data_IF_016748543570
#
_entry.id   IF_016748543570
#
_cell.length_a   1.000
_cell.length_b   1.000
_cell.length_c   1.000
_cell.angle_alpha   90.00
_cell.angle_beta   90.00
_cell.angle_gamma   90.00
#
_symmetry.space_group_name_H-M   'P 1'
#
loop_
_entity.id
_entity.type
_entity.pdbx_description
1 polymer ?
#
# COMPACT_ATOMS: atom_id res chain seq x y z
N UNK A 1 6.99 9.61 9.21
CA UNK A 1 7.05 9.39 7.49
C UNK A 1 6.54 7.73 7.47
N UNK A 2 7.40 6.80 8.19
CA UNK A 2 6.89 5.85 8.27
C UNK A 2 5.79 5.25 9.30
N UNK A 3 5.48 5.91 9.77
CA UNK A 3 4.08 6.31 10.84
C UNK A 3 2.89 6.67 9.88
N UNK A 4 3.36 7.51 8.75
CA UNK A 4 2.30 7.99 7.71
C UNK A 4 1.55 7.04 6.78
N UNK A 5 3.08 6.25 6.32
CA UNK A 5 2.91 5.06 5.37
C UNK A 5 2.21 4.01 5.69
N UNK A 6 2.58 3.79 7.27
CA UNK A 6 1.13 2.79 7.51
C UNK A 6 -0.06 3.44 7.79
N UNK A 7 -0.10 4.53 8.54
CA UNK A 7 -1.33 4.78 8.39
C UNK A 7 -2.48 4.68 7.50
N UNK A 8 -1.50 5.31 6.03
CA UNK A 8 -2.34 5.13 4.70
C UNK A 8 -2.22 4.05 4.65
N UNK A 9 -2.12 2.85 4.54
CA UNK A 9 -2.43 1.15 4.36
C UNK A 9 -3.22 0.62 5.25
N UNK A 10 -2.96 0.91 6.29
CA UNK A 10 -4.47 1.05 7.49
C UNK A 10 -5.49 1.80 7.18
N UNK A 11 -5.52 2.89 6.39
CA UNK A 11 -6.68 4.19 6.52
C UNK A 11 -7.21 2.83 5.03
N UNK A 12 -6.52 2.90 4.44
CA UNK A 12 -6.83 2.02 2.81
C UNK A 12 -8.04 0.60 2.99
N UNK A 13 -7.00 0.01 3.95
CA UNK A 13 -7.64 -1.65 4.50
C UNK A 13 -8.98 -1.08 5.16
N UNK A 14 -8.90 -0.04 5.68
CA UNK A 14 -10.18 0.11 6.46
C UNK A 14 -11.35 0.55 5.88
N UNK A 15 -10.90 1.34 5.04
CA UNK A 15 -11.99 2.25 3.93
C UNK A 15 -12.63 0.55 2.92
N UNK A 16 -11.92 -0.13 2.05
CA UNK A 16 -12.34 -1.43 1.60
C UNK A 16 -13.15 -2.23 2.51
N UNK A 17 -12.98 -2.92 3.69
CA UNK A 17 -13.79 -3.36 4.34
C UNK A 17 -15.28 -2.61 4.75
N UNK A 18 -14.81 -1.49 4.56
CA UNK A 18 -16.82 -0.96 4.96
C UNK A 18 -17.45 -1.14 3.66
N UNK A 19 -19.17 -1.14 3.69
CA UNK A 19 -19.67 -1.72 2.58
C UNK A 19 -20.06 -0.16 1.73
N UNK A 20 -18.95 0.18 1.58
CA UNK A 20 -19.25 1.83 -0.10
C UNK A 20 -19.28 0.98 -1.09
N UNK A 21 -19.23 -0.25 -1.26
CA UNK A 21 -18.79 -0.76 -2.66
C UNK A 21 -18.12 0.27 -3.58
N UNK A 22 -17.12 0.26 -3.49
CA UNK A 22 -16.64 1.57 -4.31
C UNK A 22 -16.15 0.70 -5.87
N UNK A 23 -15.62 -0.06 -5.75
CA UNK A 23 -15.14 -1.13 -7.04
C UNK A 23 -16.31 -1.21 -8.10
N UNK A 24 -17.19 -1.77 -7.43
CA UNK A 24 -18.51 -1.62 -8.31
C UNK A 24 -18.64 0.02 -8.92
N UNK A 25 -18.85 1.08 -8.40
CA UNK A 25 -19.11 2.66 -8.45
C UNK A 25 -18.24 3.17 -9.61
N UNK A 26 -17.08 2.51 -9.82
CA UNK A 26 -16.03 3.43 -10.59
C UNK A 26 -14.97 3.08 -11.26
N UNK A 27 -14.57 3.43 -12.27
CA UNK A 27 -14.18 2.70 -13.42
C UNK A 27 -12.57 2.65 -13.19
N UNK A 28 -12.21 3.49 -12.60
CA UNK A 28 -10.97 3.19 -12.35
C UNK A 28 -10.46 2.22 -10.93
N UNK A 29 -11.67 1.25 -10.17
CA UNK A 29 -11.28 0.62 -9.82
C UNK A 29 -11.41 -0.96 -10.70
N UNK A 30 -11.82 -0.94 -12.04
CA UNK A 30 -12.38 -1.84 -12.71
C UNK A 30 -10.86 -2.94 -12.97
N UNK A 31 -9.43 -2.66 -13.10
CA UNK A 31 -8.63 -3.43 -13.03
C UNK A 31 -8.49 -4.05 -11.46
N UNK A 32 -8.72 -4.02 -10.33
CA UNK A 32 -8.46 -4.36 -8.98
C UNK A 32 -9.90 -5.30 -9.03
N UNK A 33 -10.98 -5.09 -9.58
CA UNK A 33 -12.38 -5.54 -9.11
C UNK A 33 -11.94 -7.22 -9.99
N UNK A 34 -11.23 -6.72 -10.94
CA UNK A 34 -10.91 -8.31 -12.00
C UNK A 34 -10.10 -9.07 -11.30
N UNK A 35 -9.44 -8.73 -10.46
CA UNK A 35 -8.31 -9.84 -9.44
C UNK A 35 -8.59 -10.43 -7.98
N UNK A 36 -9.34 -9.06 -7.46
CA UNK A 36 -10.15 -9.64 -6.29
C UNK A 36 -11.26 -8.65 -5.95
N UNK A 37 -12.31 -9.38 -4.79
CA UNK A 37 -12.99 -8.38 -4.33
C UNK A 37 -12.37 -7.27 -3.36
N UNK A 38 -13.23 -6.37 -3.15
CA UNK A 38 -13.06 -5.17 -1.87
C UNK A 38 -12.27 -5.40 -0.47
N UNK A 39 -13.15 -6.99 -0.29
CA UNK A 39 -12.80 -7.51 0.98
C UNK A 39 -11.25 -7.98 0.83
N UNK A 40 -10.86 -8.62 0.53
CA UNK A 40 -9.50 -9.08 0.08
C UNK A 40 -8.61 -7.79 -0.35
N UNK A 41 -8.81 -7.19 -0.89
CA UNK A 41 -8.14 -6.23 -0.72
C UNK A 41 -7.83 -5.42 0.23
N UNK A 42 -8.82 -4.56 1.41
CA UNK A 42 -9.08 -4.43 2.63
C UNK A 42 -8.33 -5.39 3.41
N UNK A 43 -8.47 -6.67 3.80
CA UNK A 43 -7.43 -7.24 4.64
C UNK A 43 -6.45 -7.43 4.21
N UNK A 44 -5.74 -7.14 2.97
CA UNK A 44 -4.27 -7.48 2.23
C UNK A 44 -3.42 -6.27 2.93
N UNK A 45 -4.46 -4.64 2.61
CA UNK A 45 -3.59 -3.67 3.33
C UNK A 45 -3.76 -3.78 4.50
N UNK A 46 -4.93 -4.56 5.37
CA UNK A 46 -4.60 -4.60 6.80
C UNK A 46 -3.46 -5.05 7.27
N UNK A 47 -3.20 -6.34 6.85
CA UNK A 47 -2.21 -7.26 6.87
C UNK A 47 -0.87 -6.54 6.83
N UNK A 48 -0.50 -5.84 5.63
CA UNK A 48 0.73 -4.77 5.45
C UNK A 48 1.00 -3.65 6.78
N UNK A 49 -0.20 -3.34 6.57
CA UNK A 49 -0.31 -2.12 8.05
C UNK A 49 -0.08 -2.74 9.10
N UNK A 50 -0.88 -3.36 9.44
CA UNK A 50 -0.25 -4.16 10.93
C UNK A 50 1.01 -4.74 10.83
N UNK A 51 1.56 -5.16 9.84
CA UNK A 51 2.92 -5.98 9.88
C UNK A 51 4.06 -4.79 9.96
N UNK A 52 3.00 -3.04 9.18
CA UNK A 52 4.88 -2.19 9.35
C UNK A 52 4.67 -1.80 11.21
N UNK A 53 3.46 -1.36 11.58
CA UNK A 53 2.92 -1.06 12.65
C UNK A 53 3.77 -1.69 14.11
N UNK A 54 3.50 -3.30 13.69
CA UNK A 54 4.28 -4.27 14.61
C UNK A 54 6.31 -4.13 14.64
N UNK A 55 6.59 -3.93 13.28
CA UNK A 55 7.88 -3.51 13.14
C UNK A 55 8.17 -2.74 13.21
N UNK A 56 7.38 -1.39 13.31
CA UNK A 56 7.86 0.05 14.55
C UNK A 56 7.89 -0.31 15.77
N UNK A 57 6.86 -1.02 16.50
CA UNK A 57 6.27 -0.99 17.83
C UNK A 57 7.33 -1.62 18.26
N UNK A 58 7.87 -2.24 17.72
CA UNK A 58 9.14 -3.63 18.11
C UNK A 58 9.95 -3.44 18.05
N UNK A 59 10.63 -2.27 17.08
CA UNK A 59 11.99 -2.59 16.18
C UNK A 59 12.37 -3.25 15.82
N UNK A 60 12.04 -3.77 15.48
CA UNK A 60 12.43 -5.84 14.48
C UNK A 60 12.63 -4.93 13.18
N UNK A 61 14.11 -4.42 12.67
CA UNK A 61 14.01 -4.11 11.36
C UNK A 61 14.20 -4.82 10.21
N UNK A 62 14.03 -6.41 10.29
CA UNK A 62 13.68 -7.13 9.39
C UNK A 62 11.88 -6.97 8.78
N UNK A 63 11.29 -7.30 10.06
CA UNK A 63 9.99 -6.82 10.20
C UNK A 63 9.65 -5.61 9.48
N UNK A 64 10.34 -4.88 9.41
CA UNK A 64 10.14 -3.16 8.99
C UNK A 64 10.76 -3.18 7.33
N UNK A 65 12.04 -4.07 7.42
CA UNK A 65 11.93 -4.00 5.29
C UNK A 65 11.78 -4.67 5.04
N UNK A 66 10.61 -6.05 5.48
CA UNK A 66 10.16 -7.31 4.54
C UNK A 66 8.40 -6.17 4.16
N UNK A 67 7.97 -5.78 5.54
CA UNK A 67 6.69 -4.98 5.40
C UNK A 67 7.00 -3.62 4.37
N UNK A 68 8.25 -2.83 4.59
CA UNK A 68 7.98 -1.38 3.55
C UNK A 68 8.21 -1.93 1.93
N UNK A 69 8.48 -2.97 1.65
CA UNK A 69 9.52 -3.89 0.20
C UNK A 69 8.09 -4.24 -0.11
N UNK A 70 7.16 -5.12 0.46
CA UNK A 70 5.68 -5.67 0.42
C UNK A 70 4.52 -4.09 -0.34
N UNK A 71 5.10 -3.40 0.97
CA UNK A 71 4.06 -1.94 0.42
C UNK A 71 4.88 -1.41 -0.76
N UNK A 72 5.90 -1.33 -0.81
CA UNK A 72 6.52 -0.80 -1.94
C UNK A 72 6.31 -1.53 -3.24
N UNK A 73 5.77 -3.02 -3.63
CA UNK A 73 5.23 -3.81 -4.97
C UNK A 73 4.00 -3.42 -4.44
N UNK A 74 3.23 -3.80 -3.56
CA UNK A 74 1.77 -3.25 -3.85
C UNK A 74 1.14 -1.77 -4.16
N UNK A 75 1.80 -0.32 -3.86
CA UNK A 75 1.52 0.86 -4.37
C UNK A 75 2.38 0.90 -5.33
N UNK A 76 3.09 0.34 -5.93
CA UNK A 76 3.31 0.26 -7.47
C UNK A 76 2.39 -0.73 -8.60
N UNK A 77 1.82 -1.61 -7.84
CA UNK A 77 0.68 -2.79 -8.21
C UNK A 77 -0.48 -1.44 -8.56
N UNK A 78 -0.71 -0.68 -7.46
CA UNK A 78 -2.07 -0.38 -7.32
C UNK A 78 -1.93 0.87 -8.16
N UNK A 79 -0.63 1.59 -8.41
CA UNK A 79 -1.08 2.45 -9.52
C UNK A 79 -0.58 2.17 -11.06
N UNK A 80 -0.44 0.86 -11.11
CA UNK A 80 -0.09 0.21 -12.60
C UNK A 80 -1.59 -0.24 -12.62
N UNK A 81 -2.49 -0.51 -12.17
CA UNK A 81 -3.98 -0.64 -11.98
C UNK A 81 -4.94 0.36 -12.49
N UNK A 82 -4.71 1.27 -11.79
CA UNK A 82 -5.10 2.43 -12.06
C UNK A 82 -4.87 3.38 -13.22
N UNK A 83 -2.95 2.81 -13.54
CA UNK A 83 -2.92 3.85 -15.26
C UNK A 83 -3.19 2.54 -16.04
N UNK A 84 -3.67 1.08 -16.08
CA UNK A 84 -4.40 0.46 -17.00
C UNK A 84 -5.97 0.86 -16.96
N UNK A 85 -6.57 1.31 -16.21
CA UNK A 85 -8.09 1.23 -16.24
C UNK A 85 -8.23 2.67 -16.57
N UNK A 86 -7.74 3.85 -16.35
CA UNK A 86 -7.61 5.42 -16.90
C UNK A 86 -6.09 6.25 -16.99
N UNK A 87 -5.49 5.45 -17.87
CA UNK A 87 -4.31 6.14 -18.25
C UNK A 87 -3.43 8.21 -17.73
N UNK A 88 -4.86 8.88 -17.26
CA UNK A 88 -4.57 10.30 -16.85
C UNK A 88 -5.20 10.59 -15.85
N UNK A 89 -5.48 9.43 -14.68
CA UNK A 89 -6.31 10.16 -13.46
C UNK A 89 -5.11 10.60 -12.17
N UNK A 90 -5.11 11.26 -11.79
CA UNK A 90 -4.06 11.94 -10.44
C UNK A 90 -4.19 10.55 -9.06
N UNK A 91 -4.76 10.00 -9.47
CA UNK A 91 -4.65 8.52 -8.85
C UNK A 91 -3.46 7.58 -8.86
N UNK A 92 -2.92 7.53 -10.60
CA UNK A 92 -1.93 7.12 -11.05
C UNK A 92 -1.07 7.31 -10.39
N UNK A 93 -0.90 9.13 -10.42
CA UNK A 93 0.79 9.53 -9.95
C UNK A 93 0.77 9.78 -8.49
N UNK A 94 -0.56 9.64 -8.00
CA UNK A 94 -0.38 9.56 -6.24
C UNK A 94 0.19 8.66 -5.40
N UNK A 95 -0.19 7.11 -5.96
CA UNK A 95 -0.02 5.81 -5.33
C UNK A 95 1.39 5.60 -6.54
N UNK A 96 2.38 6.24 -7.61
CA UNK A 96 3.45 6.04 -8.19
C UNK A 96 3.82 6.70 -7.18
N UNK A 97 4.25 7.88 -6.65
CA UNK A 97 5.10 8.42 -5.52
C UNK A 97 4.59 7.74 -4.53
N UNK A 98 4.15 7.43 -3.78
CA UNK A 98 3.94 6.69 -2.65
C UNK A 98 4.86 5.61 -2.35
N UNK A 99 4.45 4.73 -3.65
CA UNK A 99 5.43 4.09 -3.82
C UNK A 99 7.30 3.96 -3.57
N UNK A 100 7.52 5.43 -4.68
CA UNK A 100 8.93 5.76 -4.84
C UNK A 100 8.91 5.98 -3.25
N UNK A 101 8.11 7.00 -1.73
CA UNK A 101 8.41 7.03 -0.98
C UNK A 101 8.77 5.67 0.18
N UNK A 102 7.63 4.71 -0.35
CA UNK A 102 7.91 3.48 1.00
C UNK A 102 9.24 2.69 0.65
N UNK A 103 9.70 2.54 -0.70
CA UNK A 103 11.06 1.80 -1.69
C UNK A 103 12.15 2.96 -0.94
N UNK A 104 11.78 5.11 -0.79
CA UNK A 104 13.44 5.14 -0.51
C UNK A 104 13.28 4.78 1.31
N UNK A 105 12.05 4.64 1.91
CA UNK A 105 12.40 4.52 3.54
C UNK A 105 12.69 2.69 3.56
N UNK A 106 12.19 1.83 2.59
CA UNK A 106 12.89 0.49 2.59
C UNK A 106 14.51 0.56 3.00
N UNK A 107 14.66 1.29 1.30
CA UNK A 107 16.82 1.39 1.45
C UNK A 107 17.46 2.38 3.00
N UNK A 108 16.79 3.52 3.45
CA UNK A 108 16.96 4.14 5.01
C UNK A 108 16.76 3.07 6.10
N UNK A 109 16.02 2.49 6.05
CA UNK A 109 16.29 1.29 7.20
C UNK A 109 17.39 -0.20 6.95
N UNK A 110 17.53 -0.35 5.58
CA UNK A 110 18.21 -1.36 5.23
C UNK A 110 19.64 -0.21 5.84
N UNK A 111 20.14 0.84 5.53
CA UNK A 111 21.13 1.46 5.96
C UNK A 111 21.32 1.46 7.15
N UNK A 112 20.74 1.42 7.83
CA UNK A 112 20.47 1.65 9.32
C UNK A 112 20.94 0.50 9.86
N UNK A 113 20.41 -1.10 9.30
CA UNK A 113 21.04 -1.81 9.89
C UNK A 113 22.73 -2.56 9.10
N UNK A 114 23.29 -1.68 8.51
CA UNK A 114 24.47 -1.95 7.92
C UNK A 114 25.64 -0.87 8.87
N UNK A 115 25.02 -0.33 10.22
CA UNK A 115 25.98 0.38 10.71
C UNK A 115 25.91 -0.30 12.14
#
# INVERSE_FOLDING_TARGET
MEVAMTSLALWWGIILLLPYHTFPTSIAYQAMAGIANETVWGLFMLLIGSAQLLGTIHNNYQLKRVSLLAATGVWFFIASMFGISELFTTATGTYFIIGCLTGWLHMKVGAQNGR
#
